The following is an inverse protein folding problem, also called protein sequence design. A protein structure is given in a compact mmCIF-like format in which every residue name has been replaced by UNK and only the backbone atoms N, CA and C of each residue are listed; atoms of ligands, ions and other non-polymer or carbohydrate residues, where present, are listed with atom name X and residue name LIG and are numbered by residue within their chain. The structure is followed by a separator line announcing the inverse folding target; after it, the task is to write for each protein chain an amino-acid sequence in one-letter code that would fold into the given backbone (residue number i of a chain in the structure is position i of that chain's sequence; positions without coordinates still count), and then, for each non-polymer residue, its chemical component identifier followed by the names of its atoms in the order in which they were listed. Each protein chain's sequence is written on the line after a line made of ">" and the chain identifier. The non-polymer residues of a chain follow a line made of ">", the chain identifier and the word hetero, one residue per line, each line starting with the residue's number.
data_IF_717743934646
#
_entry.id   IF_717743934646
#
_cell.length_a   1.000
_cell.length_b   1.000
_cell.length_c   1.000
_cell.angle_alpha   90.00
_cell.angle_beta   90.00
_cell.angle_gamma   90.00
#
_symmetry.space_group_name_H-M   'P 1'
#
loop_
_entity.id
_entity.type
_entity.pdbx_description
1 polymer ?
#
# COMPACT_ATOMS: atom_id res chain seq x y z
N UNK A 1 9.65 -7.11 18.03
CA UNK A 1 9.57 -8.80 17.87
C UNK A 1 9.20 -9.31 18.40
N UNK A 2 9.75 -9.64 19.58
CA UNK A 2 8.80 -10.60 20.58
C UNK A 2 7.59 -10.74 21.21
N UNK A 3 6.97 -9.20 20.92
CA UNK A 3 5.56 -10.03 21.69
C UNK A 3 4.47 -10.60 20.29
N UNK A 4 4.95 -9.89 18.80
CA UNK A 4 4.11 -10.40 17.77
C UNK A 4 4.77 -12.22 17.30
N UNK A 5 5.39 -12.34 17.56
CA UNK A 5 6.12 -14.18 17.30
C UNK A 5 5.44 -15.32 18.11
N UNK A 6 4.33 -14.58 18.77
CA UNK A 6 3.88 -15.74 19.51
C UNK A 6 2.50 -16.19 18.39
N UNK A 7 2.08 -15.34 17.56
CA UNK A 7 0.98 -15.63 16.47
C UNK A 7 1.36 -16.20 15.76
N UNK A 8 1.22 -17.19 14.81
CA UNK A 8 1.55 -18.49 13.95
C UNK A 8 0.98 -17.76 12.87
N UNK A 9 -0.02 -17.18 12.83
CA UNK A 9 -1.28 -16.40 11.54
C UNK A 9 -1.22 -15.01 11.81
N UNK A 10 -0.28 -13.90 12.17
CA UNK A 10 -0.18 -12.77 12.23
C UNK A 10 1.00 -12.46 10.57
N UNK A 11 0.15 -11.43 9.89
CA UNK A 11 0.98 -10.69 8.93
C UNK A 11 1.02 -9.44 9.07
N UNK A 12 2.41 -8.94 9.19
CA UNK A 12 2.42 -7.40 9.35
C UNK A 12 2.90 -7.03 8.22
N UNK A 13 2.74 -6.11 7.77
CA UNK A 13 3.71 -4.95 6.53
C UNK A 13 3.72 -4.08 6.78
N UNK A 14 4.94 -3.55 5.94
CA UNK A 14 4.91 -1.70 6.65
C UNK A 14 4.72 -1.48 5.16
N UNK A 15 3.57 -0.08 5.18
CA UNK A 15 3.16 0.44 3.22
C UNK A 15 4.63 1.36 3.32
N UNK A 16 4.96 1.33 2.18
CA UNK A 16 5.79 2.80 1.62
C UNK A 16 4.56 2.91 0.19
N UNK A 17 4.16 4.59 0.75
CA UNK A 17 3.37 4.93 -0.43
C UNK A 17 3.68 6.67 -0.73
N UNK A 18 4.94 7.05 -0.59
CA UNK A 18 4.76 8.36 -1.12
C UNK A 18 4.57 9.04 -1.61
N UNK A 19 3.43 9.93 -1.48
CA UNK A 19 2.46 10.93 -2.24
C UNK A 19 1.40 10.25 -2.79
N UNK A 20 0.57 9.44 -1.79
CA UNK A 20 -0.67 8.95 -1.79
C UNK A 20 -1.23 9.90 -1.40
N UNK A 21 -1.27 10.45 -0.35
CA UNK A 21 -2.50 11.78 0.03
C UNK A 21 -2.18 12.54 -1.25
N UNK A 22 -1.18 13.04 -2.56
CA UNK A 22 -2.19 13.56 -3.72
C UNK A 22 -3.49 13.24 -4.08
N UNK A 23 -3.64 11.72 -4.13
CA UNK A 23 -4.74 10.81 -4.57
C UNK A 23 -5.89 11.27 -3.53
N UNK A 24 -5.99 12.29 -2.64
CA UNK A 24 -7.19 12.67 -1.75
C UNK A 24 -8.04 13.42 -2.28
N UNK A 25 -9.21 12.85 -2.65
CA UNK A 25 -10.52 13.54 -3.02
C UNK A 25 -11.62 13.88 -2.42
N UNK A 26 -12.87 14.30 -2.41
CA UNK A 26 -14.13 14.12 -1.22
C UNK A 26 -14.70 12.47 -2.22
N UNK A 27 -14.72 12.70 -3.37
CA UNK A 27 -14.90 11.64 -4.32
C UNK A 27 -13.60 10.96 -4.86
N UNK A 28 -13.36 9.74 -5.13
CA UNK A 28 -12.10 9.05 -5.58
C UNK A 28 -12.50 8.00 -6.92
N UNK A 29 -11.99 7.93 -7.85
CA UNK A 29 -12.25 7.18 -8.54
C UNK A 29 -10.53 6.74 -9.29
N UNK A 30 -9.98 5.35 -8.27
CA UNK A 30 -8.84 4.73 -8.33
C UNK A 30 -8.83 3.83 -9.22
N UNK A 31 -7.70 4.00 -10.06
CA UNK A 31 -7.09 2.18 -10.46
C UNK A 31 -6.28 1.65 -9.48
N UNK A 32 -6.19 0.21 -9.39
CA UNK A 32 -5.06 0.02 -8.66
C UNK A 32 -4.89 -1.18 -9.40
N UNK A 33 -3.52 -1.69 -9.66
CA UNK A 33 -2.40 -2.56 -10.64
C UNK A 33 -2.07 -3.60 -9.39
N UNK A 34 -1.72 -4.21 -9.22
CA UNK A 34 -0.70 -5.94 -8.36
C UNK A 34 0.00 -6.24 -9.43
N UNK A 35 1.36 -5.78 -9.38
CA UNK A 35 2.33 -6.99 -10.55
C UNK A 35 3.65 -7.51 -10.00
N UNK A 36 3.44 -8.08 -9.37
CA UNK A 36 5.28 -8.78 -8.96
C UNK A 36 5.53 -8.10 -7.30
N UNK A 37 4.34 -7.76 -6.76
CA UNK A 37 4.54 -7.56 -5.39
C UNK A 37 4.19 -6.27 -5.39
N UNK A 38 4.40 -5.34 -6.28
CA UNK A 38 4.72 -3.78 -6.55
C UNK A 38 2.92 -3.40 -6.56
N UNK A 39 2.32 -2.68 -5.91
CA UNK A 39 0.63 -2.58 -6.03
C UNK A 39 1.19 -0.77 -6.67
N UNK A 40 0.67 -0.72 -7.83
CA UNK A 40 0.41 1.35 -8.61
C UNK A 40 -1.09 1.60 -8.46
N UNK A 41 -1.24 2.38 -7.73
CA UNK A 41 -2.68 3.36 -7.43
C UNK A 41 -2.51 4.90 -8.26
N UNK A 42 -3.43 4.79 -8.76
CA UNK A 42 -3.59 5.56 -9.28
C UNK A 42 -4.91 6.51 -10.10
N UNK A 43 -4.79 7.88 -10.17
CA UNK A 43 -6.58 8.41 -10.50
C UNK A 43 -6.57 9.08 -12.13
N UNK A 44 -7.04 10.14 -11.99
CA UNK A 44 -7.01 11.01 -13.66
C UNK A 44 -5.49 11.28 -13.75
N UNK A 45 -5.02 11.65 -12.61
CA UNK A 45 -3.82 12.93 -12.61
C UNK A 45 -2.48 11.90 -12.02
N UNK A 46 -2.81 11.43 -11.36
CA UNK A 46 -1.44 10.77 -10.48
C UNK A 46 -1.56 9.16 -10.45
N UNK A 47 0.32 8.88 -10.72
CA UNK A 47 0.05 7.31 -10.11
C UNK A 47 1.17 6.76 -9.49
N UNK A 48 0.80 6.26 -8.75
CA UNK A 48 1.58 6.60 -7.07
C UNK A 48 1.91 4.34 -6.96
N UNK A 49 3.11 4.34 -7.25
CA UNK A 49 3.68 2.87 -6.80
C UNK A 49 3.87 2.95 -5.20
N UNK A 50 3.22 2.24 -4.99
CA UNK A 50 2.96 1.16 -3.00
C UNK A 50 3.89 0.07 -3.10
N UNK A 51 4.82 -0.14 -2.05
CA UNK A 51 5.34 -1.44 -1.88
C UNK A 51 5.27 -1.72 -0.58
N UNK A 52 4.79 -3.21 -0.39
CA UNK A 52 5.10 -3.61 1.44
C UNK A 52 6.04 -3.84 1.34
N UNK A 53 6.76 -3.60 2.69
CA UNK A 53 7.94 -4.19 3.36
C UNK A 53 7.23 -5.34 4.30
N UNK A 54 7.82 -6.73 4.46
CA UNK A 54 7.57 -7.43 5.31
C UNK A 54 8.15 -6.83 6.65
N UNK A 55 7.16 -7.37 7.81
CA UNK A 55 7.65 -6.64 9.07
C UNK A 55 8.76 -7.55 10.34
#
# INVERSE_FOLDING_TARGET
>A
KKNLQRFNNLSVWHIHAEGVDLLMKRSMQLQCTIQEGTLYLSDETYDIPITLGKF
#
